data_IF_706590672550
#
_entry.id   IF_706590672550
#
_cell.length_a   1.000
_cell.length_b   1.000
_cell.length_c   1.000
_cell.angle_alpha   90.00
_cell.angle_beta   90.00
_cell.angle_gamma   90.00
#
_symmetry.space_group_name_H-M   'P 1'
#
loop_
_entity.id
_entity.type
_entity.pdbx_description
1 polymer ?
#
# COMPACT_ATOMS: atom_id res chain seq x y z
N UNK A 1 -10.85 3.43 7.28
CA UNK A 1 -10.44 1.93 6.32
C UNK A 1 -8.69 1.45 6.64
N UNK A 2 -8.85 0.71 7.01
CA UNK A 2 -7.55 0.48 6.84
C UNK A 2 -6.56 -0.40 6.18
N UNK A 3 -5.69 0.23 5.51
CA UNK A 3 -4.52 -0.66 4.29
C UNK A 3 -3.75 -1.25 4.44
N UNK A 4 -3.13 -2.00 4.25
CA UNK A 4 -1.52 -2.64 4.34
C UNK A 4 -1.13 -2.61 3.22
N UNK A 5 0.56 -1.84 3.40
CA UNK A 5 1.17 -2.18 2.05
C UNK A 5 2.65 -2.41 2.62
N UNK A 6 3.09 -3.68 2.18
CA UNK A 6 4.25 -4.10 2.98
C UNK A 6 4.17 -4.28 4.21
N UNK A 7 5.00 -4.29 4.92
CA UNK A 7 4.86 -3.79 6.60
C UNK A 7 4.08 -2.49 7.26
N UNK A 8 3.52 -1.77 6.29
CA UNK A 8 3.20 -0.37 6.79
C UNK A 8 1.71 -0.85 6.88
N UNK A 9 0.79 0.43 7.30
CA UNK A 9 -0.25 0.37 7.78
C UNK A 9 -1.01 1.86 8.18
N UNK A 10 -1.57 1.71 7.10
CA UNK A 10 -2.33 3.28 7.41
C UNK A 10 -3.84 3.28 7.58
N UNK A 11 -4.30 4.20 8.25
CA UNK A 11 -5.76 4.66 8.02
C UNK A 11 -6.11 5.50 6.86
N UNK A 12 -6.96 5.36 6.24
CA UNK A 12 -7.40 6.11 5.31
C UNK A 12 -9.27 6.33 5.54
N UNK A 13 -9.90 7.34 5.71
CA UNK A 13 -11.46 7.30 5.62
C UNK A 13 -11.78 6.83 4.77
N UNK A 14 -11.96 7.88 3.63
CA UNK A 14 -12.98 7.45 2.40
C UNK A 14 -12.03 8.35 1.12
N UNK A 15 -11.22 6.07 0.61
CA UNK A 15 -10.07 6.57 -0.54
C UNK A 15 -10.59 7.48 -1.46
N UNK A 16 -11.42 7.41 -2.06
CA UNK A 16 -12.29 8.32 -3.00
C UNK A 16 -12.06 9.56 -3.19
N UNK A 17 -12.18 10.29 -1.55
CA UNK A 17 -12.65 11.68 -1.22
C UNK A 17 -11.15 11.89 -0.85
N UNK A 18 -10.16 10.77 -0.71
CA UNK A 18 -8.78 11.50 -0.19
C UNK A 18 -8.07 11.22 -1.76
N UNK A 19 -8.20 10.55 -2.45
CA UNK A 19 -7.50 10.45 -4.10
C UNK A 19 -7.99 11.26 -4.46
N UNK A 20 -9.26 12.17 -4.75
CA UNK A 20 -9.42 13.18 -5.30
C UNK A 20 -8.80 14.46 -4.68
N UNK A 21 -8.56 14.85 -3.73
CA UNK A 21 -7.74 15.71 -3.54
C UNK A 21 -6.36 16.05 -3.19
N UNK A 22 -5.74 14.40 -3.33
CA UNK A 22 -4.37 13.99 -3.63
C UNK A 22 -3.81 13.90 -4.91
N UNK A 23 -4.67 13.29 -5.56
CA UNK A 23 -4.37 12.56 -6.96
C UNK A 23 -2.88 13.52 -7.82
N UNK A 24 -3.42 14.54 -7.93
CA UNK A 24 -2.58 16.10 -8.72
C UNK A 24 -0.78 15.36 -8.28
N UNK A 25 -1.04 15.95 -7.25
CA UNK A 25 0.46 16.09 -5.90
C UNK A 25 1.03 14.64 -6.19
N UNK A 26 0.69 13.64 -6.28
CA UNK A 26 0.79 11.95 -6.09
C UNK A 26 1.01 11.88 -7.68
N UNK A 27 0.99 12.75 -8.70
CA UNK A 27 1.48 12.38 -9.84
C UNK A 27 0.73 11.22 -10.82
N UNK A 28 0.04 10.78 -10.48
CA UNK A 28 -0.31 9.14 -11.03
C UNK A 28 -1.24 9.49 -12.26
N UNK A 29 -1.49 10.77 -13.10
CA UNK A 29 -2.41 10.96 -13.93
C UNK A 29 -4.07 11.03 -13.94
N UNK A 30 -4.39 11.28 -14.23
CA UNK A 30 -6.54 10.96 -13.97
C UNK A 30 -7.13 9.58 -13.34
N UNK A 31 -7.55 9.80 -12.33
CA UNK A 31 -6.96 8.49 -11.85
C UNK A 31 -8.78 7.73 -12.42
N UNK A 32 -9.68 8.86 -12.91
CA UNK A 32 -11.35 8.54 -13.37
C UNK A 32 -11.33 7.86 -14.66
N UNK A 33 -9.93 7.72 -15.42
CA UNK A 33 -10.28 6.70 -16.29
C UNK A 33 -8.79 6.13 -16.07
N UNK A 34 -8.34 6.11 -15.45
CA UNK A 34 -7.19 4.82 -15.04
C UNK A 34 -7.27 3.59 -14.76
N UNK A 35 -7.02 2.50 -15.21
CA UNK A 35 -7.37 1.07 -15.07
C UNK A 35 -6.67 0.71 -13.64
N UNK A 36 -7.15 -0.69 -13.17
CA UNK A 36 -6.41 -1.24 -12.35
C UNK A 36 -4.83 -1.46 -12.09
N UNK A 37 -4.88 -1.91 -13.45
CA UNK A 37 -3.60 -2.26 -14.08
C UNK A 37 -2.35 -1.40 -13.79
N UNK A 38 -2.73 -0.12 -14.56
CA UNK A 38 -1.94 1.24 -14.59
C UNK A 38 -1.71 1.65 -13.17
N UNK A 39 -2.92 1.82 -12.01
CA UNK A 39 -3.05 2.16 -10.59
C UNK A 39 -1.68 1.57 -10.22
N UNK A 40 -1.56 0.23 -10.66
CA UNK A 40 -0.64 -0.71 -9.81
C UNK A 40 0.92 -0.46 -10.38
N UNK A 41 0.89 -0.33 -11.96
CA UNK A 41 2.00 0.08 -12.02
C UNK A 41 2.59 1.12 -11.77
N UNK A 42 2.19 2.46 -11.32
CA UNK A 42 2.20 3.55 -11.24
C UNK A 42 2.78 3.45 -9.56
N UNK A 43 2.02 2.73 -8.40
CA UNK A 43 2.24 2.23 -7.29
C UNK A 43 3.65 1.41 -7.03
N UNK A 44 3.61 0.58 -8.10
CA UNK A 44 5.40 -0.41 -8.35
C UNK A 44 6.43 0.26 -8.60
N UNK A 45 6.14 1.94 -9.45
CA UNK A 45 7.29 2.69 -9.57
C UNK A 45 7.94 3.49 -8.24
N UNK A 46 6.76 3.92 -8.02
CA UNK A 46 6.59 4.98 -6.41
C UNK A 46 7.29 3.65 -5.79
N UNK A 47 7.03 2.96 -5.31
CA UNK A 47 7.83 1.99 -4.57
C UNK A 47 8.93 1.37 -4.65
N UNK A 48 9.14 1.24 -6.21
CA UNK A 48 10.31 0.67 -6.39
C UNK A 48 11.67 1.85 -6.45
N UNK A 49 11.55 3.13 -6.46
CA UNK A 49 12.13 4.05 -6.24
C UNK A 49 12.44 4.22 -4.56
N UNK A 50 11.81 3.73 -3.71
CA UNK A 50 11.60 4.09 -2.51
C UNK A 50 12.81 2.52 -1.68
N UNK A 51 12.26 1.67 -2.60
CA UNK A 51 13.37 0.39 -1.91
C UNK A 51 14.54 0.54 -2.87
N UNK A 52 15.05 1.14 -3.29
CA UNK A 52 16.18 1.46 -4.00
C UNK A 52 17.14 2.11 -3.20
N UNK A 53 16.32 2.91 -2.66
CA UNK A 53 17.02 3.98 -1.39
C UNK A 53 17.34 3.47 -0.10
N UNK A 54 16.20 2.46 -0.14
CA UNK A 54 16.25 1.68 1.26
C UNK A 54 15.42 2.51 1.97
N UNK A 55 14.36 3.34 1.91
CA UNK A 55 13.76 4.50 2.79
C UNK A 55 12.12 4.06 2.63
N UNK A 56 11.92 4.06 4.19
CA UNK A 56 10.30 3.81 4.42
C UNK A 56 9.51 4.75 3.40
N UNK A 57 8.14 4.47 2.75
CA UNK A 57 7.11 5.40 2.79
C UNK A 57 6.93 6.02 4.20
N UNK A 58 7.01 7.48 3.75
CA UNK A 58 6.15 8.36 4.67
C UNK A 58 4.71 8.45 4.26
N UNK A 59 3.86 8.16 5.71
CA UNK A 59 2.37 7.99 6.21
C UNK A 59 1.70 8.71 5.14
N UNK A 60 1.90 10.03 4.16
CA UNK A 60 1.04 10.76 3.66
C UNK A 60 1.23 9.97 2.19
N UNK A 61 2.44 9.75 2.05
CA UNK A 61 2.70 9.14 0.46
C UNK A 61 1.70 7.68 0.67
N UNK A 62 2.13 7.06 2.05
CA UNK A 62 1.54 5.87 2.29
C UNK A 62 -0.25 5.83 1.90
N UNK A 63 -0.77 6.77 2.34
CA UNK A 63 -2.03 7.05 2.12
C UNK A 63 -2.82 7.82 0.75
N UNK A 64 -1.80 8.06 0.46
CA UNK A 64 -2.32 8.78 -0.84
C UNK A 64 -2.46 7.19 -2.31
N UNK A 65 -0.82 6.35 -2.34
CA UNK A 65 -0.87 5.53 -2.66
C UNK A 65 -1.94 4.19 -2.08
N UNK A 66 -2.15 4.15 -0.54
CA UNK A 66 -3.70 3.21 -0.66
C UNK A 66 -4.62 3.82 -1.19
N UNK A 67 -4.96 4.71 -1.22
CA UNK A 67 -6.21 5.54 -1.95
C UNK A 67 -6.72 5.27 -3.17
N UNK A 68 -5.41 5.71 -3.67
CA UNK A 68 -5.23 4.99 -5.40
C UNK A 68 -5.15 3.66 -5.58
N UNK A 69 -5.41 2.53 -4.68
CA UNK A 69 -4.87 1.12 -4.94
C UNK A 69 -6.36 0.44 -4.22
N UNK A 70 -7.04 1.02 -3.38
CA UNK A 70 -8.40 0.91 -2.69
C UNK A 70 -9.15 1.37 -3.88
N UNK A 71 -9.12 2.38 -4.43
CA UNK A 71 -9.98 3.22 -5.53
C UNK A 71 -9.96 2.58 -6.40
N UNK A 72 -8.92 1.72 -7.32
CA UNK A 72 -9.07 0.53 -8.48
C UNK A 72 -9.13 -0.62 -8.64
N UNK A 73 -8.90 -1.24 -7.04
CA UNK A 73 -8.64 -2.58 -7.02
C UNK A 73 -9.73 -3.35 -5.80
N UNK A 74 -9.92 -2.37 -5.40
CA UNK A 74 -10.81 -2.68 -3.88
C UNK A 74 -9.80 -3.43 -2.78
N UNK A 75 -8.75 -3.81 -3.20
CA UNK A 75 -7.30 -4.19 -1.84
C UNK A 75 -7.70 -3.57 -1.05
N UNK A 76 -7.82 -3.50 0.15
CA UNK A 76 -7.35 -3.12 1.42
C UNK A 76 -5.77 -3.50 1.98
N UNK A 77 -5.10 -4.49 0.90
CA UNK A 77 -4.17 -4.98 1.43
C UNK A 77 -3.03 -5.66 0.24
N UNK A 78 -1.82 -4.65 -0.07
CA UNK A 78 -1.27 -4.89 -0.98
C UNK A 78 -0.09 -5.67 -0.69
N UNK A 79 1.01 -6.51 -1.38
CA UNK A 79 2.05 -6.59 -0.92
C UNK A 79 3.14 -6.43 -2.62
N UNK A 80 4.40 -5.49 -2.61
CA UNK A 80 5.30 -5.23 -3.43
C UNK A 80 6.46 -5.84 -2.99
N UNK A 81 6.38 -7.31 -4.04
CA UNK A 81 8.39 -7.82 -3.19
C UNK A 81 9.12 -7.33 -3.80
N UNK A 82 10.13 -7.33 -3.07
CA UNK A 82 11.58 -6.84 -3.32
C UNK A 82 12.51 -7.78 -3.21
N UNK A 83 13.01 -8.03 -4.10
CA UNK A 83 14.61 -8.41 -4.21
C UNK A 83 15.63 -8.12 -5.33
N UNK A 84 16.36 -7.78 -4.28
CA UNK A 84 17.88 -7.44 -5.36
C UNK A 84 17.81 -5.90 -5.40
N UNK A 85 17.00 -4.91 -4.35
CA UNK A 85 16.73 -3.81 -5.03
C UNK A 85 15.93 -3.50 -6.06
N UNK A 86 14.84 -4.61 -6.39
CA UNK A 86 13.99 -4.83 -7.56
C UNK A 86 12.38 -5.02 -7.28
N UNK A 87 11.33 -4.35 -7.29
CA UNK A 87 10.39 -4.71 -6.86
C UNK A 87 9.73 -5.41 -8.23
N UNK A 88 8.71 -6.69 -7.61
CA UNK A 88 7.94 -7.95 -8.23
C UNK A 88 7.13 -7.70 -8.96
N UNK A 89 6.10 -8.27 -9.24
CA UNK A 89 4.90 -8.20 -9.34
C UNK A 89 3.99 -7.88 -8.07
N UNK A 90 3.04 -7.00 -7.95
CA UNK A 90 2.37 -6.64 -6.81
C UNK A 90 1.50 -7.45 -6.31
N UNK A 91 1.18 -8.44 -5.34
CA UNK A 91 -0.41 -9.27 -5.11
C UNK A 91 -1.06 -8.39 -4.03
N UNK A 92 -2.02 -8.45 -4.37
CA UNK A 92 -3.73 -7.66 -3.86
C UNK A 92 -4.35 -8.82 -3.31
N UNK A 93 -4.62 -8.21 -1.90
CA UNK A 93 -5.68 -9.06 -1.56
C UNK A 93 -6.94 -8.06 -0.24
N UNK A 94 -8.00 -8.59 0.21
CA UNK A 94 -9.02 -8.39 0.90
C UNK A 94 -8.75 -8.82 2.23
N UNK A 95 -8.06 -8.32 3.66
CA UNK A 95 -8.21 -8.83 4.75
C UNK A 95 -8.69 -8.21 5.34
N UNK A 96 -9.58 -8.77 6.54
CA UNK A 96 -10.33 -8.29 7.02
C UNK A 96 -10.33 -7.77 8.38
N UNK A 97 -11.23 -6.63 8.20
CA UNK A 97 -10.42 -5.26 8.78
C UNK A 97 -10.32 -5.70 10.72
N UNK A 98 -10.85 -6.98 11.38
CA UNK A 98 -9.94 -7.50 12.47
C UNK A 98 -8.98 -7.81 12.43
N UNK A 99 -7.84 -8.46 11.48
CA UNK A 99 -7.07 -8.42 11.32
C UNK A 99 -6.54 -7.59 11.23
N UNK A 100 -6.20 -6.57 10.57
CA UNK A 100 -5.70 -4.84 10.17
C UNK A 100 -5.94 -4.34 11.87
N UNK A 101 -6.85 -4.30 12.04
CA UNK A 101 -6.90 -3.89 13.48
C UNK A 101 -5.65 -4.35 14.25
N UNK A 102 -5.70 -5.63 14.08
CA UNK A 102 -4.97 -6.52 15.02
C UNK A 102 -3.25 -6.31 15.43
N UNK A 103 -3.40 -6.23 13.57
CA UNK A 103 -1.67 -6.02 13.06
C UNK A 103 -1.38 -4.19 13.44
N UNK A 104 -1.82 -3.68 13.40
CA UNK A 104 -1.62 -2.30 13.75
C UNK A 104 -2.17 -2.28 15.40
N UNK A 105 -2.76 -2.61 15.95
CA UNK A 105 -2.61 -2.49 17.70
C UNK A 105 -1.21 -3.06 18.04
N UNK A 106 -1.11 -4.40 17.76
CA UNK A 106 0.05 -4.84 17.72
C UNK A 106 1.52 -4.22 17.60
N UNK A 107 1.14 -3.31 16.06
CA UNK A 107 2.96 -2.26 16.11
C UNK A 107 2.41 -0.79 17.23
N UNK A 108 1.18 -0.97 17.15
CA UNK A 108 1.34 0.53 18.39
C UNK A 108 1.61 0.22 19.51
N UNK A 109 1.79 -0.85 20.27
CA UNK A 109 1.87 -1.19 21.78
C UNK A 109 3.28 -2.25 21.25
N UNK A 110 4.18 -2.80 20.67
CA UNK A 110 5.37 -3.59 20.77
C UNK A 110 6.40 -2.68 19.62
N UNK A 111 6.19 -2.01 19.20
CA UNK A 111 6.93 -1.54 18.20
C UNK A 111 7.48 -2.12 16.74
N UNK A 112 6.37 -2.98 16.75
CA UNK A 112 6.87 -4.50 15.45
C UNK A 112 5.92 -4.44 14.39
N UNK A 113 6.42 -4.31 13.46
CA UNK A 113 6.12 -4.14 11.97
C UNK A 113 5.05 -5.31 11.76
N UNK A 114 4.09 -5.31 10.95
CA UNK A 114 3.58 -6.56 10.41
C UNK A 114 4.34 -7.16 9.75
N UNK A 115 4.61 -8.45 10.40
CA UNK A 115 5.61 -10.03 9.20
C UNK A 115 4.64 -10.39 8.20
N UNK A 116 5.22 -9.95 6.96
CA UNK A 116 4.39 -10.46 5.46
C UNK A 116 4.80 -12.26 6.08
N UNK A 117 5.51 -12.70 6.31
CA UNK A 117 6.08 -14.09 6.16
C UNK A 117 4.44 -14.58 6.81
N UNK A 118 3.86 -13.98 7.54
CA UNK A 118 2.65 -14.65 8.23
C UNK A 118 1.38 -13.99 7.26
N UNK A 119 1.46 -12.85 7.01
CA UNK A 119 0.43 -12.44 6.35
C UNK A 119 -0.01 -13.46 4.45
N UNK A 120 1.77 -13.34 3.94
CA UNK A 120 1.74 -13.87 2.69
C UNK A 120 2.29 -15.28 3.22
N UNK A 121 1.74 -16.40 3.37
CA UNK A 121 2.87 -17.31 3.22
C UNK A 121 3.82 -17.94 2.13
N UNK A 122 4.44 -16.87 1.09
CA UNK A 122 5.36 -17.36 0.12
C UNK A 122 6.35 -15.46 0.00
N UNK A 123 6.63 -14.86 1.34
CA UNK A 123 6.55 -13.94 0.64
C UNK A 123 8.02 -13.20 0.87
N UNK A 124 8.78 -14.63 1.35
CA UNK A 124 10.22 -14.80 1.13
C UNK A 124 11.25 -15.82 0.06
#
# INVERSE_FOLDING_TARGET
MLFLMNDQIAEIDIPEMHLAKCWKSLGCGDPYGMRAREALAFASRVVAEHVKEGIRLEDSLLQDLGSLIISKTGANAALFPAFDGKVSEPRLTILPETILASLRERHHREGKAPDMGEIWPAAA
#
